data_IF_973404978626
#
_entry.id   IF_973404978626
#
_cell.length_a   1.000
_cell.length_b   1.000
_cell.length_c   1.000
_cell.angle_alpha   90.00
_cell.angle_beta   90.00
_cell.angle_gamma   90.00
#
_symmetry.space_group_name_H-M   'P 1'
#
loop_
_entity.id
_entity.type
_entity.pdbx_description
1 polymer ?
#
# COMPACT_ATOMS: atom_id res chain seq x y z
N UNK A 1 -27.88 -5.99 -12.25
CA UNK A 1 -26.39 -5.21 -12.31
C UNK A 1 -25.52 -6.04 -12.05
N UNK A 2 -24.42 -6.03 -13.24
CA UNK A 2 -23.09 -7.11 -13.09
C UNK A 2 -22.32 -5.78 -12.00
N UNK A 3 -21.95 -6.21 -10.91
CA UNK A 3 -21.41 -5.57 -10.22
C UNK A 3 -19.96 -5.34 -10.33
N UNK A 4 -19.28 -4.28 -10.19
CA UNK A 4 -18.06 -3.92 -10.54
C UNK A 4 -17.00 -5.58 -9.70
N UNK A 5 -16.44 -6.14 -10.83
CA UNK A 5 -15.67 -7.21 -10.08
C UNK A 5 -14.84 -6.68 -8.94
N UNK A 6 -15.00 -7.14 -7.81
CA UNK A 6 -13.92 -7.43 -6.56
C UNK A 6 -12.91 -8.31 -6.28
N UNK A 7 -11.77 -7.67 -6.45
CA UNK A 7 -10.49 -8.29 -6.60
C UNK A 7 -10.01 -8.37 -4.98
N UNK A 8 -9.62 -9.12 -4.00
CA UNK A 8 -8.60 -9.28 -2.69
C UNK A 8 -7.56 -9.34 -3.48
N UNK A 9 -6.67 -8.44 -3.10
CA UNK A 9 -5.08 -8.45 -3.48
C UNK A 9 -4.23 -8.84 -2.15
N UNK A 10 -5.32 -8.98 -1.25
CA UNK A 10 -4.63 -9.42 0.21
C UNK A 10 -4.36 -10.62 0.25
N UNK A 11 -5.69 -11.59 -0.27
CA UNK A 11 -5.61 -12.77 0.06
C UNK A 11 -4.29 -13.75 -0.58
N UNK A 12 -3.78 -14.65 0.12
CA UNK A 12 -2.06 -15.50 -0.50
C UNK A 12 -3.04 -16.37 -1.90
N UNK A 13 -4.40 -17.03 -2.11
CA UNK A 13 -4.87 -17.73 -2.80
C UNK A 13 -4.83 -16.83 -4.02
N UNK A 14 -4.94 -15.02 -3.99
CA UNK A 14 -4.89 -14.52 -5.40
C UNK A 14 -3.55 -14.89 -6.06
N UNK A 15 -2.61 -15.11 -4.97
CA UNK A 15 -1.49 -16.03 -6.18
C UNK A 15 -0.79 -16.72 -6.39
N UNK A 16 -1.67 -17.96 -5.74
CA UNK A 16 -1.52 -19.37 -5.82
C UNK A 16 -1.13 -19.24 -7.35
N UNK A 17 -0.26 -20.32 -8.00
CA UNK A 17 0.41 -19.58 -9.69
C UNK A 17 1.07 -18.83 -9.90
N UNK A 18 1.21 -18.12 -9.19
CA UNK A 18 2.40 -16.83 -9.32
C UNK A 18 1.32 -15.34 -9.38
N UNK A 19 2.05 -14.63 -9.96
CA UNK A 19 1.60 -13.27 -9.90
C UNK A 19 0.29 -13.03 -10.88
N UNK A 20 -0.97 -12.43 -10.32
CA UNK A 20 -2.42 -11.98 -10.66
C UNK A 20 -2.17 -11.81 -12.02
N UNK A 21 -1.57 -11.56 -12.76
CA UNK A 21 -1.06 -10.98 -14.09
C UNK A 21 -2.49 -10.02 -14.80
N UNK A 22 -3.13 -10.65 -14.94
CA UNK A 22 -4.88 -10.67 -15.51
C UNK A 22 -5.42 -9.11 -14.83
N UNK A 23 -5.39 -9.71 -13.51
CA UNK A 23 -5.91 -8.91 -12.06
C UNK A 23 -5.45 -7.31 -12.59
N UNK A 24 -3.98 -7.63 -12.05
CA UNK A 24 -3.08 -5.96 -11.95
C UNK A 24 -3.69 -5.64 -13.99
N UNK A 25 -3.78 -6.17 -15.01
CA UNK A 25 -4.10 -5.54 -15.69
C UNK A 25 -4.98 -5.16 -16.11
N UNK A 26 -6.33 -5.81 -15.42
CA UNK A 26 -7.57 -4.98 -15.63
C UNK A 26 -7.85 -4.04 -14.69
N UNK A 27 -6.89 -3.97 -13.11
CA UNK A 27 -6.94 -2.94 -12.62
C UNK A 27 -6.25 -1.70 -13.16
N UNK A 28 -4.97 -1.73 -14.05
CA UNK A 28 -4.72 -1.20 -14.73
C UNK A 28 -5.12 -0.02 -16.29
N UNK A 29 -6.48 -1.01 -16.78
CA UNK A 29 -6.78 -0.37 -17.82
C UNK A 29 -7.93 0.31 -17.33
N UNK A 30 -8.71 0.16 -16.49
CA UNK A 30 -10.29 -0.11 -16.15
C UNK A 30 -10.27 0.66 -14.82
N UNK A 31 -9.70 0.32 -13.63
CA UNK A 31 -9.21 1.05 -12.71
C UNK A 31 -8.08 1.07 -11.53
N UNK A 32 -7.35 2.11 -12.55
CA UNK A 32 -5.88 2.36 -11.91
C UNK A 32 -5.79 2.86 -10.50
N UNK A 33 -7.01 3.28 -10.07
CA UNK A 33 -6.89 3.52 -8.43
C UNK A 33 -8.50 3.03 -7.68
N UNK A 34 -7.76 2.17 -7.12
CA UNK A 34 -9.34 1.24 -7.03
C UNK A 34 -8.89 1.31 -5.03
N UNK A 35 -10.13 1.26 -4.61
CA UNK A 35 -10.47 0.94 -3.42
C UNK A 35 -10.61 -0.67 -3.13
N UNK A 36 -10.03 -1.04 -2.55
CA UNK A 36 -9.89 -2.20 -2.00
C UNK A 36 -9.92 -2.24 -0.35
N UNK A 37 -11.79 -2.96 -0.07
CA UNK A 37 -11.95 -2.98 1.31
C UNK A 37 -11.80 -4.36 1.65
N UNK A 38 -11.56 -3.99 3.04
CA UNK A 38 -11.26 -4.88 4.10
C UNK A 38 -12.19 -5.59 4.76
N UNK A 39 -12.96 -6.54 4.58
CA UNK A 39 -14.02 -7.03 5.20
C UNK A 39 -13.90 -7.26 7.26
N UNK A 40 -12.43 -7.57 7.43
CA UNK A 40 -12.59 -7.66 8.54
C UNK A 40 -12.12 -6.42 9.12
N UNK A 41 -11.58 -5.89 8.88
CA UNK A 41 -11.49 -4.48 9.71
C UNK A 41 -11.80 -3.51 8.74
N UNK A 42 -13.38 -2.37 9.55
CA UNK A 42 -13.97 -1.13 8.83
C UNK A 42 -12.70 -0.40 7.48
N UNK A 43 -11.36 -0.89 7.80
CA UNK A 43 -10.43 0.10 7.29
C UNK A 43 -9.98 -0.72 5.77
N UNK A 44 -10.55 0.12 4.74
CA UNK A 44 -9.72 -0.25 3.26
C UNK A 44 -8.29 0.07 2.87
N UNK A 45 -7.68 0.04 1.77
CA UNK A 45 -7.28 1.16 1.17
C UNK A 45 -7.35 1.16 -0.42
N UNK A 46 -6.34 2.19 -0.68
CA UNK A 46 -6.37 2.09 -2.12
C UNK A 46 -5.45 1.66 -2.94
N UNK A 47 -5.76 1.02 -3.69
CA UNK A 47 -4.71 -0.07 -4.80
C UNK A 47 -4.25 1.01 -5.68
N UNK A 48 -3.23 1.25 -5.90
CA UNK A 48 -2.31 2.13 -7.01
C UNK A 48 -1.62 0.98 -7.95
N UNK A 49 -2.12 0.97 -9.25
CA UNK A 49 -1.59 -0.04 -10.18
C UNK A 49 -1.00 0.43 -11.25
N UNK A 50 -0.93 1.85 -11.36
CA UNK A 50 -0.08 2.67 -12.50
C UNK A 50 1.04 2.77 -11.99
N UNK A 51 2.46 2.63 -13.11
CA UNK A 51 3.45 3.03 -12.56
C UNK A 51 3.96 4.31 -12.53
N UNK A 52 3.19 5.39 -13.42
CA UNK A 52 2.87 6.60 -13.31
C UNK A 52 2.73 7.00 -11.59
N UNK A 53 1.65 6.78 -11.47
CA UNK A 53 1.06 7.02 -10.23
C UNK A 53 1.85 6.29 -9.09
N UNK A 54 2.56 5.48 -8.98
CA UNK A 54 3.59 5.03 -7.74
C UNK A 54 4.50 5.93 -7.63
N UNK A 55 5.08 6.14 -8.80
CA UNK A 55 6.33 7.02 -9.08
C UNK A 55 5.84 8.49 -8.31
N UNK A 56 5.01 8.89 -8.74
CA UNK A 56 4.39 10.07 -8.03
C UNK A 56 4.38 9.74 -6.38
N UNK A 57 4.00 8.87 -5.86
CA UNK A 57 3.47 8.58 -4.48
C UNK A 57 4.82 8.65 -3.62
N UNK A 58 5.68 7.16 -4.86
CA UNK A 58 7.22 7.57 -3.83
C UNK A 58 8.22 8.88 -4.12
N UNK A 59 7.95 9.74 -4.65
CA UNK A 59 8.47 11.30 -4.79
C UNK A 59 8.20 12.13 -4.01
N UNK A 60 6.55 11.84 -3.56
CA UNK A 60 6.27 12.72 -2.12
C UNK A 60 6.01 12.30 -0.82
N UNK A 61 7.31 12.27 -0.42
CA UNK A 61 7.03 11.72 0.77
C UNK A 61 5.91 12.23 1.70
N UNK A 62 5.86 13.61 1.77
CA UNK A 62 4.99 14.44 2.73
C UNK A 62 3.91 14.89 2.32
N UNK A 63 3.43 14.38 1.48
CA UNK A 63 1.85 14.05 1.11
C UNK A 63 1.59 12.18 1.36
N UNK A 64 2.50 11.39 0.88
CA UNK A 64 2.36 10.27 1.27
C UNK A 64 3.26 9.80 2.63
N UNK A 65 3.26 9.78 4.01
CA UNK A 65 3.92 9.57 4.76
C UNK A 65 3.99 8.01 4.75
N UNK A 66 4.80 7.30 4.95
CA UNK A 66 5.56 5.83 5.61
C UNK A 66 5.42 5.70 7.15
N UNK A 67 5.49 6.95 7.91
CA UNK A 67 5.53 6.90 9.51
C UNK A 67 4.07 6.67 10.05
N UNK A 68 2.43 7.60 9.40
CA UNK A 68 1.59 7.84 10.13
C UNK A 68 1.16 6.56 10.27
N UNK A 69 0.97 5.72 9.40
CA UNK A 69 0.30 4.14 9.29
C UNK A 69 1.14 3.46 9.22
N UNK A 70 2.20 3.58 8.74
CA UNK A 70 3.34 2.33 8.66
C UNK A 70 3.18 1.95 7.13
N UNK A 71 4.30 1.38 6.98
CA UNK A 71 3.99 0.58 4.89
C UNK A 71 3.35 -0.45 4.75
N UNK A 72 2.72 -0.97 5.75
CA UNK A 72 1.66 -2.24 5.66
C UNK A 72 0.54 -2.19 5.06
N UNK A 73 -0.24 -2.56 4.36
CA UNK A 73 -1.50 -2.63 3.81
C UNK A 73 -2.82 -2.61 4.83
N UNK A 74 -2.92 -2.66 5.74
CA UNK A 74 -3.48 -3.10 6.71
C UNK A 74 -2.86 -2.25 7.79
N UNK A 75 -4.33 -1.37 8.78
CA UNK A 75 -3.84 -0.44 9.73
C UNK A 75 -3.23 -1.74 11.28
N UNK A 76 -2.49 -0.83 12.12
CA UNK A 76 -1.99 -1.89 13.21
C UNK A 76 -2.91 -0.72 14.76
N UNK A 77 -2.59 -1.16 15.79
CA UNK A 77 -3.13 -0.72 17.05
C UNK A 77 -1.87 0.65 17.18
N UNK A 78 -2.19 1.88 17.97
CA UNK A 78 -1.67 3.00 17.85
C UNK A 78 0.02 2.55 18.78
N UNK A 79 -0.01 1.99 19.58
CA UNK A 79 1.32 1.40 20.00
C UNK A 79 2.41 0.75 19.42
N UNK A 80 1.93 -0.27 18.69
CA UNK A 80 2.59 -0.94 17.54
C UNK A 80 3.36 -0.16 16.30
N UNK A 81 2.60 1.51 15.77
CA UNK A 81 2.34 2.35 15.04
C UNK A 81 3.74 2.89 15.32
N UNK A 82 3.98 3.27 17.05
CA UNK A 82 4.95 3.66 17.80
C UNK A 82 6.29 3.31 17.65
N UNK A 83 6.02 1.94 17.22
CA UNK A 83 7.15 0.71 16.93
C UNK A 83 8.03 0.71 16.08
N UNK A 84 7.25 0.54 15.21
CA UNK A 84 7.26 0.65 13.65
C UNK A 84 7.85 1.95 13.45
N UNK A 85 7.84 2.96 13.45
CA UNK A 85 8.55 3.97 12.73
C UNK A 85 9.92 4.15 13.56
N UNK A 86 10.10 3.06 14.60
CA UNK A 86 11.74 2.88 14.53
C UNK A 86 12.47 2.38 13.36
N UNK A 87 11.81 1.37 12.87
CA UNK A 87 12.05 0.98 11.37
C UNK A 87 12.33 1.78 10.39
N UNK A 88 13.70 1.81 9.49
CA UNK A 88 14.12 2.77 8.54
C UNK A 88 13.09 2.81 7.54
N UNK A 89 12.38 1.52 7.14
CA UNK A 89 10.93 1.42 6.22
C UNK A 89 9.95 2.35 6.59
N UNK A 90 9.65 2.72 7.50
CA UNK A 90 8.50 3.59 8.29
C UNK A 90 8.82 4.67 8.88
N UNK A 91 9.68 5.36 8.40
CA UNK A 91 10.47 6.82 8.74
C UNK A 91 9.83 7.51 7.38
N UNK A 92 9.74 9.10 7.72
CA UNK A 92 9.43 10.11 6.84
C UNK A 92 11.05 10.68 6.87
N UNK A 93 11.49 11.71 5.79
CA UNK A 93 12.20 13.00 6.13
C UNK A 93 11.75 13.83 7.13
N UNK A 94 12.75 14.49 7.82
CA UNK A 94 14.47 14.60 7.65
C UNK A 94 15.00 13.11 8.15
N UNK A 95 14.60 12.33 9.12
CA UNK A 95 14.80 11.29 10.04
C UNK A 95 15.30 9.86 9.25
N UNK A 96 14.14 9.38 8.01
CA UNK A 96 14.58 8.30 6.89
C UNK A 96 15.85 9.24 6.42
N UNK A 97 16.33 10.20 5.71
CA UNK A 97 17.14 10.94 4.95
C UNK A 97 18.24 10.30 6.15
N UNK A 98 18.65 11.06 7.28
CA UNK A 98 19.39 10.52 7.95
C UNK A 98 20.03 9.21 8.62
N UNK A 99 19.15 8.16 9.04
CA UNK A 99 19.65 7.01 8.42
C UNK A 99 20.12 6.63 7.80
N UNK A 100 19.43 6.39 6.66
CA UNK A 100 19.78 6.12 5.36
C UNK A 100 21.21 6.25 4.42
N UNK A 101 21.67 7.57 5.33
CA UNK A 101 22.95 7.75 4.70
C UNK A 101 24.33 6.65 5.63
N UNK A 102 23.56 6.22 6.68
CA UNK A 102 24.76 5.51 7.60
C UNK A 102 24.64 4.24 7.37
N UNK A 103 23.66 3.24 6.34
CA UNK A 103 23.50 2.13 5.83
C UNK A 103 23.82 2.03 4.33
#
# INVERSE_FOLDING_TARGET
>A
MTGCPHFDLTAPETYQGGVPREVFKYLRNEQPIYWHDDPETDTGFWAVTRQKDLDYISKHPLLFSSAEKSSLPWESEPDRVVLMRQQLINMDPPQHLKYRRLV
#
